data_IF_601431640847
#
_entry.id   IF_601431640847
#
_cell.length_a   1.000
_cell.length_b   1.000
_cell.length_c   1.000
_cell.angle_alpha   90.00
_cell.angle_beta   90.00
_cell.angle_gamma   90.00
#
_symmetry.space_group_name_H-M   'P 1'
#
loop_
_entity.id
_entity.type
_entity.pdbx_description
1 polymer ?
#
# COMPACT_ATOMS: atom_id res chain seq x y z
N UNK A 1 -0.23 -11.62 -8.86
CA UNK A 1 -1.25 -11.87 -8.13
C UNK A 1 -1.46 -10.68 -7.03
N UNK A 2 -2.34 -10.00 -7.42
CA UNK A 2 -2.99 -8.75 -6.70
C UNK A 2 -3.68 -9.13 -5.90
N UNK A 3 -3.13 -8.85 -4.33
CA UNK A 3 -4.65 -9.43 -2.77
C UNK A 3 -5.59 -8.13 -2.32
N UNK A 4 -6.06 -8.28 -2.43
CA UNK A 4 -7.55 -7.12 -2.29
C UNK A 4 -7.71 -7.16 -1.01
N UNK A 5 -8.04 -6.17 -0.28
CA UNK A 5 -7.68 -6.16 1.33
C UNK A 5 -9.27 -5.15 1.52
N UNK A 6 -10.33 -5.73 2.68
CA UNK A 6 -11.22 -5.22 2.96
C UNK A 6 -11.17 -4.25 4.31
N UNK A 7 -9.87 -4.45 4.84
CA UNK A 7 -9.50 -3.57 5.59
C UNK A 7 -7.85 -3.07 5.63
N UNK A 8 -7.68 -1.80 5.37
CA UNK A 8 -6.84 -0.20 5.25
C UNK A 8 -5.36 -1.45 5.94
N UNK A 9 -5.36 -1.49 7.53
CA UNK A 9 -4.30 -1.83 8.04
C UNK A 9 -3.91 -3.26 8.31
N UNK A 10 -4.50 -4.04 7.77
CA UNK A 10 -4.44 -5.45 7.19
C UNK A 10 -3.05 -5.27 5.77
N UNK A 11 -3.51 -4.36 4.67
CA UNK A 11 -2.82 -4.15 3.67
C UNK A 11 -1.81 -3.43 4.01
N UNK A 12 -1.71 -2.73 4.89
CA UNK A 12 -0.07 -2.05 5.86
C UNK A 12 0.60 -3.44 6.45
N UNK A 13 -0.01 -4.17 6.84
CA UNK A 13 0.82 -5.43 7.28
C UNK A 13 1.54 -6.09 6.72
N UNK A 14 0.68 -6.62 5.30
CA UNK A 14 1.08 -7.41 4.11
C UNK A 14 2.09 -6.61 3.70
N UNK A 15 2.19 -5.11 3.05
CA UNK A 15 2.75 -4.56 2.84
C UNK A 15 4.23 -4.92 3.61
N UNK A 16 4.14 -4.50 4.82
CA UNK A 16 5.66 -4.61 5.68
C UNK A 16 6.05 -6.19 5.20
N UNK A 17 5.11 -7.20 5.82
CA UNK A 17 5.67 -7.93 5.52
C UNK A 17 6.43 -8.74 4.70
N UNK A 18 5.80 -8.25 3.09
CA UNK A 18 6.63 -8.28 1.71
C UNK A 18 7.45 -7.66 1.92
N UNK A 19 7.78 -6.52 2.40
CA UNK A 19 8.78 -5.57 2.52
C UNK A 19 10.33 -6.41 2.76
N UNK A 20 9.71 -7.47 4.42
CA UNK A 20 11.00 -7.51 4.94
C UNK A 20 11.03 -8.86 3.98
N UNK A 21 10.12 -9.66 3.64
CA UNK A 21 10.77 -11.09 3.09
C UNK A 21 11.19 -10.96 1.96
N UNK A 22 11.35 -9.52 0.97
CA UNK A 22 11.40 -9.66 -0.64
C UNK A 22 12.15 -8.59 -0.63
N UNK A 23 12.55 -7.55 0.44
CA UNK A 23 13.48 -6.49 0.84
C UNK A 23 12.93 -5.60 -0.77
N UNK A 24 11.70 -5.32 -1.22
CA UNK A 24 11.04 -4.29 -1.99
C UNK A 24 10.49 -3.45 -1.39
N UNK A 25 9.99 -1.92 -2.27
CA UNK A 25 8.88 -1.36 -1.38
C UNK A 25 7.43 -1.75 -2.42
N UNK A 26 6.38 -1.83 -1.05
CA UNK A 26 4.81 -2.00 -2.01
C UNK A 26 4.48 -0.92 -1.60
N UNK A 27 3.25 -0.29 -2.73
CA UNK A 27 2.36 0.59 -2.36
C UNK A 27 1.15 0.26 -2.26
N UNK A 28 -0.06 1.25 -1.49
CA UNK A 28 -1.04 0.44 -1.22
C UNK A 28 -1.96 1.61 -1.90
N UNK A 29 -2.81 1.47 -2.67
CA UNK A 29 -3.92 2.07 -3.76
C UNK A 29 -5.10 1.72 -3.05
N UNK A 30 -5.80 2.78 -2.96
CA UNK A 30 -7.39 2.81 -3.00
C UNK A 30 -8.18 2.59 -4.42
N UNK A 31 -9.16 1.17 -4.40
CA UNK A 31 -9.89 1.36 -5.49
C UNK A 31 -11.45 1.44 -4.35
N UNK A 32 -12.25 2.03 -5.12
CA UNK A 32 -13.71 2.14 -4.50
C UNK A 32 -13.27 2.24 -2.61
N UNK A 33 -13.80 0.76 -2.41
CA UNK A 33 -14.13 0.75 -0.86
C UNK A 33 -12.76 -0.14 -0.48
N UNK A 34 -11.91 -0.54 -1.31
CA UNK A 34 -10.95 -1.88 -0.69
C UNK A 34 -9.24 -0.67 -1.18
N UNK A 35 -8.63 -1.57 -0.32
CA UNK A 35 -7.31 -1.60 -0.59
C UNK A 35 -6.56 -2.72 -1.60
N UNK A 36 -5.45 -2.22 -2.20
CA UNK A 36 -4.71 -2.96 -3.21
C UNK A 36 -3.48 -3.09 -2.85
N UNK A 37 -2.38 -4.13 -2.48
CA UNK A 37 -0.92 -4.31 -2.13
C UNK A 37 -0.19 -4.45 -4.00
N UNK A 38 0.17 -3.12 -4.04
CA UNK A 38 1.11 -3.63 -5.55
C UNK A 38 3.00 -2.90 -5.39
N UNK A 39 3.54 -3.73 -6.08
CA UNK A 39 4.93 -3.27 -5.97
C UNK A 39 5.44 -2.39 -7.25
N UNK A 40 4.89 -2.01 -8.16
CA UNK A 40 4.92 -1.15 -9.30
C UNK A 40 3.76 0.32 -8.94
N UNK A 41 3.61 1.12 -9.56
CA UNK A 41 2.85 2.11 -9.67
C UNK A 41 2.38 2.54 -10.67
N UNK A 42 1.42 2.39 -11.64
CA UNK A 42 0.67 2.83 -12.43
C UNK A 42 0.46 4.51 -12.67
N UNK A 43 0.92 4.96 -13.89
CA UNK A 43 0.64 6.18 -13.63
C UNK A 43 -0.76 6.76 -14.23
N UNK A 44 -1.00 7.78 -13.22
CA UNK A 44 -2.24 7.57 -12.46
C UNK A 44 -3.11 7.26 -11.41
N UNK A 45 -2.39 7.00 -10.95
CA UNK A 45 -2.61 5.81 -9.29
C UNK A 45 -2.50 7.27 -8.29
N UNK A 46 -3.14 7.48 -7.60
CA UNK A 46 -3.12 7.85 -6.18
C UNK A 46 -2.81 6.68 -4.89
N UNK A 47 -1.70 6.96 -4.34
CA UNK A 47 -1.09 5.84 -3.55
C UNK A 47 -1.66 6.72 -1.91
N UNK A 48 -1.96 5.71 -1.09
CA UNK A 48 -2.26 5.78 0.30
C UNK A 48 -1.30 5.48 1.10
N UNK A 49 -0.26 4.61 0.96
CA UNK A 49 0.58 4.45 1.57
C UNK A 49 2.07 3.50 0.99
N UNK A 50 2.56 3.95 1.52
CA UNK A 50 3.89 2.97 0.44
C UNK A 50 5.24 3.06 1.66
N UNK A 51 5.64 1.36 1.94
CA UNK A 51 6.60 1.08 2.88
C UNK A 51 8.22 1.89 2.71
N UNK A 52 8.15 2.82 1.17
CA UNK A 52 9.25 3.66 1.32
C UNK A 52 9.52 4.40 2.21
N UNK A 53 7.81 5.04 2.86
CA UNK A 53 7.94 6.41 3.56
C UNK A 53 7.34 6.13 4.99
N UNK A 54 7.45 4.60 4.77
CA UNK A 54 6.53 3.96 6.44
C UNK A 54 6.91 4.68 7.37
N UNK A 55 8.14 4.53 7.93
CA UNK A 55 9.00 4.93 9.04
C UNK A 55 8.51 6.91 9.44
N UNK A 56 8.51 7.35 8.14
CA UNK A 56 7.42 8.76 8.62
C UNK A 56 6.09 8.78 8.77
N UNK A 57 5.54 7.71 9.11
CA UNK A 57 3.99 7.39 9.20
C UNK A 57 2.96 8.45 8.29
N UNK A 58 3.94 8.55 6.96
CA UNK A 58 3.02 9.26 5.53
C UNK A 58 1.83 8.36 5.54
N UNK A 59 0.84 8.29 6.09
CA UNK A 59 -0.21 7.68 5.33
C UNK A 59 -0.78 8.94 4.99
N UNK A 60 -1.34 9.29 3.49
CA UNK A 60 -2.16 9.92 3.18
C UNK A 60 -3.42 9.82 3.44
N UNK A 61 -4.09 10.53 4.52
CA UNK A 61 -5.03 10.23 4.55
C UNK A 61 -6.43 10.95 4.27
N UNK A 62 -5.74 12.07 2.91
CA UNK A 62 -6.71 12.80 2.39
C UNK A 62 -6.52 12.50 1.17
N UNK A 63 -6.67 10.98 0.82
CA UNK A 63 -6.99 10.47 -0.52
C UNK A 63 -8.40 9.83 -0.20
N UNK A 64 -9.74 10.73 -0.34
CA UNK A 64 -10.65 10.20 0.27
C UNK A 64 -11.89 10.23 -1.01
#
# INVERSE_FOLDING_TARGET
MSIVFDDFYEAIEDARHKKEKYNRDYNIIQSKDRAIVVGEIMQGVRIMFSTANDRYHTVLPEVR
#
